data_IF_640601850550
#
_entry.id   IF_640601850550
#
_cell.length_a   1.000
_cell.length_b   1.000
_cell.length_c   1.000
_cell.angle_alpha   90.00
_cell.angle_beta   90.00
_cell.angle_gamma   90.00
#
_symmetry.space_group_name_H-M   'P 1'
#
loop_
_entity.id
_entity.type
_entity.pdbx_description
1 polymer ?
#
# COMPACT_ATOMS: atom_id res chain seq x y z
N UNK A 1 57.97 9.85 -37.81
CA UNK A 1 57.87 11.51 -37.44
C UNK A 1 57.18 11.57 -36.59
N UNK A 2 57.56 12.04 -35.37
CA UNK A 2 56.25 11.74 -33.96
C UNK A 2 56.72 13.01 -34.00
N UNK A 3 54.73 13.83 -34.08
CA UNK A 3 54.07 15.00 -33.70
C UNK A 3 54.36 14.70 -32.38
N UNK A 4 55.14 16.09 -31.53
CA UNK A 4 55.20 16.40 -30.30
C UNK A 4 54.05 17.57 -30.55
N UNK A 5 53.06 16.86 -29.52
CA UNK A 5 51.83 17.91 -29.16
C UNK A 5 52.49 19.03 -28.01
N UNK A 6 52.22 20.05 -28.68
CA UNK A 6 52.83 21.14 -27.56
C UNK A 6 51.51 20.65 -26.75
N UNK A 7 51.93 20.82 -25.19
CA UNK A 7 51.18 20.27 -23.89
C UNK A 7 50.85 22.10 -23.50
N UNK A 8 49.92 22.72 -23.83
CA UNK A 8 49.24 24.04 -23.54
C UNK A 8 49.10 23.40 -21.61
N UNK A 9 49.68 24.47 -20.89
CA UNK A 9 49.07 24.65 -19.36
C UNK A 9 47.45 25.14 -19.27
N UNK A 10 47.30 24.66 -18.31
CA UNK A 10 45.32 24.73 -17.72
C UNK A 10 45.26 26.17 -17.23
N UNK A 11 44.41 27.09 -17.57
CA UNK A 11 44.14 28.40 -16.73
C UNK A 11 43.21 28.10 -15.55
N UNK A 12 44.15 28.64 -14.80
CA UNK A 12 43.09 28.52 -13.57
C UNK A 12 41.75 28.98 -13.55
N UNK A 13 41.06 30.10 -14.31
CA UNK A 13 40.16 30.40 -14.71
C UNK A 13 39.68 29.33 -15.51
N UNK A 14 39.89 28.29 -16.68
CA UNK A 14 39.17 27.55 -17.26
C UNK A 14 38.77 26.22 -16.00
N UNK A 15 39.92 26.03 -15.26
CA UNK A 15 39.19 24.97 -14.32
C UNK A 15 38.01 25.29 -13.61
N UNK A 16 37.84 26.76 -13.05
CA UNK A 16 37.10 27.42 -12.35
C UNK A 16 35.60 27.69 -12.93
N UNK A 17 35.39 27.41 -14.52
CA UNK A 17 34.46 27.65 -15.15
C UNK A 17 33.97 25.91 -15.36
N UNK A 18 34.70 25.04 -15.71
CA UNK A 18 34.98 23.65 -15.55
C UNK A 18 33.85 23.07 -14.42
N UNK A 19 34.17 23.65 -13.13
CA UNK A 19 33.75 23.18 -11.79
C UNK A 19 32.86 23.75 -11.94
N UNK A 20 32.05 24.80 -12.39
CA UNK A 20 30.88 25.52 -12.29
C UNK A 20 29.94 25.11 -12.83
N UNK A 21 30.28 24.94 -13.88
CA UNK A 21 29.48 24.43 -15.19
C UNK A 21 28.87 22.67 -14.55
N UNK A 22 30.12 21.69 -13.98
CA UNK A 22 29.85 20.90 -13.62
C UNK A 22 29.06 20.49 -12.05
N UNK A 23 28.86 21.28 -11.62
CA UNK A 23 28.52 21.38 -10.34
C UNK A 23 26.74 21.55 -10.46
N UNK A 24 26.85 22.72 -11.26
CA UNK A 24 24.96 22.99 -11.95
C UNK A 24 24.45 21.61 -12.84
N UNK A 25 25.21 21.05 -13.63
CA UNK A 25 24.82 19.61 -13.62
C UNK A 25 24.65 18.75 -12.91
N UNK A 26 25.40 18.33 -11.99
CA UNK A 26 25.43 17.35 -11.44
C UNK A 26 24.28 17.60 -9.74
N UNK A 27 23.49 19.18 -9.59
CA UNK A 27 22.55 19.54 -9.15
C UNK A 27 21.54 18.95 -9.95
N UNK A 28 21.12 19.08 -11.17
CA UNK A 28 19.71 19.27 -12.12
C UNK A 28 19.75 17.43 -12.13
N UNK A 29 21.09 16.82 -12.02
CA UNK A 29 21.05 14.99 -12.15
C UNK A 29 20.52 14.65 -10.37
N UNK A 30 20.69 14.88 -9.74
CA UNK A 30 20.47 14.74 -7.96
C UNK A 30 19.09 15.12 -8.31
N UNK A 31 18.12 16.53 -8.44
CA UNK A 31 16.83 16.46 -8.73
C UNK A 31 16.09 15.62 -9.12
N UNK A 32 16.71 15.28 -10.47
CA UNK A 32 15.85 13.94 -11.36
C UNK A 32 16.18 12.48 -10.91
N UNK A 33 17.35 12.34 -10.22
CA UNK A 33 17.68 11.00 -9.29
C UNK A 33 16.13 11.15 -8.09
N UNK A 34 16.20 12.18 -7.32
CA UNK A 34 15.18 12.44 -6.01
C UNK A 34 13.80 12.06 -6.62
N UNK A 35 13.45 12.67 -8.00
CA UNK A 35 12.11 11.96 -9.24
C UNK A 35 12.19 10.90 -9.07
N UNK A 36 12.65 10.20 -9.34
CA UNK A 36 12.44 9.04 -10.25
C UNK A 36 12.87 7.83 -8.86
N UNK A 37 13.86 8.01 -7.50
CA UNK A 37 13.11 7.53 -6.52
C UNK A 37 11.90 7.53 -5.56
N UNK A 38 10.94 9.25 -5.85
CA UNK A 38 10.01 9.03 -5.47
C UNK A 38 8.81 8.70 -6.57
N UNK A 39 9.03 8.36 -7.70
CA UNK A 39 8.17 8.03 -8.61
C UNK A 39 8.45 5.82 -8.29
N UNK A 40 9.69 5.26 -8.02
CA UNK A 40 9.68 3.77 -7.54
C UNK A 40 8.85 3.82 -6.24
N UNK A 41 8.86 4.36 -5.33
CA UNK A 41 8.17 4.36 -3.88
C UNK A 41 6.95 4.00 -4.20
N UNK A 42 6.16 5.07 -5.08
CA UNK A 42 4.65 5.11 -5.46
C UNK A 42 4.45 3.75 -5.78
N UNK A 43 5.40 3.38 -6.94
CA UNK A 43 5.38 1.80 -8.00
C UNK A 43 5.07 0.84 -7.11
N UNK A 44 5.85 0.97 -6.03
CA UNK A 44 6.21 -0.24 -4.99
C UNK A 44 5.25 -0.75 -4.29
N UNK A 45 4.38 0.98 -3.46
CA UNK A 45 3.45 0.76 -2.67
C UNK A 45 2.13 0.11 -3.78
N UNK A 46 2.26 0.83 -4.46
CA UNK A 46 0.52 0.18 -5.03
C UNK A 46 1.05 -1.29 -5.46
N UNK A 47 2.14 -1.66 -5.68
CA UNK A 47 2.53 -3.35 -5.98
C UNK A 47 1.97 -3.92 -4.93
N UNK A 48 2.77 -3.91 -4.00
CA UNK A 48 2.45 -4.39 -2.66
C UNK A 48 1.05 -4.34 -2.39
N UNK A 49 -0.01 -3.24 -2.60
CA UNK A 49 -1.11 -3.09 -2.41
C UNK A 49 -1.99 -4.03 -3.04
N UNK A 50 -1.34 -4.52 -4.83
CA UNK A 50 -1.66 -5.43 -5.68
C UNK A 50 -1.81 -6.15 -5.20
N UNK A 51 -0.92 -6.88 -4.98
CA UNK A 51 -0.52 -8.59 -3.94
C UNK A 51 -1.48 -8.84 -2.57
N UNK A 52 -1.87 -7.66 -1.99
CA UNK A 52 -2.46 -7.79 -1.40
C UNK A 52 -4.06 -8.63 -1.77
N UNK A 53 -4.73 -7.52 -2.94
CA UNK A 53 -5.64 -7.85 -3.06
C UNK A 53 -5.63 -9.17 -3.31
N UNK A 54 -4.81 -9.19 -4.45
CA UNK A 54 -4.81 -11.09 -4.96
C UNK A 54 -4.52 -12.21 -4.32
N UNK A 55 -3.96 -11.67 -2.75
CA UNK A 55 -4.44 -13.00 -1.73
C UNK A 55 -5.46 -12.56 -1.68
N UNK A 56 -5.74 -11.88 -1.10
CA UNK A 56 -7.30 -11.79 -0.62
C UNK A 56 -8.79 -12.30 -1.87
N UNK A 57 -8.20 -12.57 -3.16
CA UNK A 57 -9.20 -12.58 -4.04
C UNK A 57 -8.90 -14.57 -4.66
N UNK A 58 -8.12 -14.66 -4.20
CA UNK A 58 -7.23 -16.05 -3.82
C UNK A 58 -7.68 -16.74 -2.68
N UNK A 59 -8.28 -16.12 -1.47
CA UNK A 59 -8.56 -16.91 -0.64
C UNK A 59 -10.27 -16.63 -0.52
N UNK A 60 -11.26 -15.78 -1.13
CA UNK A 60 -11.97 -15.68 -1.12
C UNK A 60 -12.83 -17.36 -2.72
N UNK A 61 -11.99 -17.34 -3.53
CA UNK A 61 -12.13 -18.32 -4.78
C UNK A 61 -11.79 -19.39 -3.86
N UNK A 62 -11.20 -19.71 -2.88
CA UNK A 62 -10.69 -21.19 -2.39
C UNK A 62 -12.21 -21.07 -1.30
N UNK A 63 -12.41 -20.40 -0.68
CA UNK A 63 -13.51 -20.61 0.03
C UNK A 63 -14.93 -19.74 -0.60
N UNK A 64 -15.78 -20.04 -1.57
CA UNK A 64 -16.94 -19.33 -2.54
C UNK A 64 -17.93 -20.39 -1.76
N UNK A 65 -17.92 -21.44 -0.74
CA UNK A 65 -18.99 -21.74 0.12
C UNK A 65 -19.32 -20.84 0.95
N UNK A 66 -18.64 -19.79 1.29
CA UNK A 66 -19.22 -19.02 2.24
C UNK A 66 -18.76 -17.40 1.91
N UNK A 67 -18.93 -17.71 0.18
CA UNK A 67 -18.56 -16.06 -0.23
C UNK A 67 -19.35 -15.01 0.80
N UNK A 68 -20.87 -15.32 0.82
CA UNK A 68 -21.41 -14.07 1.75
C UNK A 68 -20.61 -13.70 2.73
N UNK A 69 -19.82 -14.45 3.58
CA UNK A 69 -18.94 -14.06 5.24
C UNK A 69 -17.78 -13.21 4.54
N UNK A 70 -17.69 -12.88 3.01
CA UNK A 70 -16.42 -12.35 2.98
C UNK A 70 -17.10 -10.57 2.76
N UNK A 71 -18.53 -10.58 3.30
CA UNK A 71 -18.79 -8.84 2.88
C UNK A 71 -18.63 -8.20 4.11
N UNK A 72 -17.95 -6.92 4.41
CA UNK A 72 -17.76 -6.12 5.23
C UNK A 72 -18.98 -5.34 5.70
N UNK A 73 -19.64 -4.94 4.62
CA UNK A 73 -20.92 -4.12 4.59
C UNK A 73 -20.88 -3.07 4.66
N UNK A 74 -19.43 -2.60 3.68
CA UNK A 74 -19.53 -1.34 3.54
C UNK A 74 -18.89 -0.44 4.29
N UNK A 75 -18.00 -1.72 5.45
CA UNK A 75 -16.78 -0.97 6.50
C UNK A 75 -15.76 -1.65 6.09
N UNK A 76 -14.74 -0.61 6.84
CA UNK A 76 -13.31 -1.35 6.45
C UNK A 76 -13.09 -2.31 7.53
N UNK A 77 -12.47 -3.53 7.41
CA UNK A 77 -11.82 -4.67 8.55
C UNK A 77 -11.07 -3.97 9.79
N UNK A 78 -12.14 -4.13 10.78
CA UNK A 78 -11.37 -3.53 12.09
C UNK A 78 -10.14 -4.40 12.65
N UNK A 79 -8.78 -3.77 12.96
CA UNK A 79 -7.75 -4.41 13.58
C UNK A 79 -8.25 -4.63 15.26
N UNK A 80 -9.31 -3.70 15.50
CA UNK A 80 -9.14 -3.77 16.98
C UNK A 80 -9.96 -4.78 17.93
N UNK A 81 -10.43 -6.03 16.81
CA UNK A 81 -11.17 -7.29 17.34
C UNK A 81 -10.86 -8.15 16.57
N UNK A 82 -9.84 -8.95 16.64
CA UNK A 82 -9.53 -10.09 16.18
C UNK A 82 -10.72 -11.12 16.26
N UNK A 83 -10.88 -12.09 15.32
CA UNK A 83 -11.62 -13.03 15.14
C UNK A 83 -11.51 -14.53 15.97
N UNK A 84 -12.46 -14.48 16.72
CA UNK A 84 -12.24 -15.78 17.82
C UNK A 84 -11.45 -16.95 17.56
N UNK A 85 -11.30 -17.60 16.47
CA UNK A 85 -10.23 -18.66 15.52
C UNK A 85 -9.87 -18.16 14.68
N UNK A 86 -8.46 -18.42 14.29
CA UNK A 86 -7.21 -18.18 13.49
C UNK A 86 -7.29 -19.23 12.48
N UNK A 87 -7.78 -19.54 11.33
CA UNK A 87 -7.50 -20.98 11.05
C UNK A 87 -6.56 -21.02 9.69
N UNK A 88 -5.39 -19.96 10.38
CA UNK A 88 -3.74 -20.27 9.65
C UNK A 88 -2.91 -20.52 10.51
N UNK A 89 -1.87 -21.01 10.35
CA UNK A 89 -0.67 -21.40 11.41
C UNK A 89 -0.13 -19.73 10.98
N UNK A 90 0.37 -19.25 12.47
CA UNK A 90 0.80 -17.55 12.76
C UNK A 90 1.97 -18.23 13.48
N UNK A 91 2.98 -17.19 14.16
CA UNK A 91 3.70 -17.04 15.28
C UNK A 91 3.38 -15.43 16.10
N UNK A 92 3.15 -15.93 17.56
CA UNK A 92 2.88 -15.13 18.45
C UNK A 92 3.92 -14.15 18.62
N UNK A 93 4.67 -14.38 18.27
CA UNK A 93 6.49 -13.66 19.10
C UNK A 93 7.13 -14.32 19.85
N UNK A 94 6.61 -16.11 20.21
CA UNK A 94 7.25 -16.67 21.36
C UNK A 94 7.14 -18.32 20.46
N UNK A 95 6.17 -18.91 19.52
CA UNK A 95 6.04 -19.83 19.47
C UNK A 95 5.09 -19.74 17.91
N UNK A 96 5.35 -20.91 17.54
CA UNK A 96 4.30 -21.36 15.84
C UNK A 96 2.91 -22.02 16.78
N UNK A 97 1.80 -21.34 16.43
CA UNK A 97 0.73 -21.87 17.06
C UNK A 97 -0.19 -22.12 15.41
N UNK A 98 -0.36 -23.38 15.68
CA UNK A 98 -1.28 -24.04 14.87
C UNK A 98 -2.33 -23.47 14.42
N UNK A 99 -2.74 -23.72 12.98
CA UNK A 99 -4.00 -23.50 12.47
C UNK A 99 -5.25 -23.62 13.31
N UNK A 100 -6.70 -23.14 14.01
CA UNK A 100 -7.39 -23.93 14.35
C UNK A 100 -8.29 -24.35 13.46
N UNK A 101 -8.95 -25.54 13.53
CA UNK A 101 -10.03 -26.13 12.71
C UNK A 101 -11.34 -24.80 12.84
N UNK A 102 -11.54 -24.40 11.43
CA UNK A 102 -12.59 -23.51 11.18
C UNK A 102 -13.66 -24.21 10.46
N UNK A 103 -15.17 -23.44 10.58
CA UNK A 103 -16.29 -23.20 9.76
C UNK A 103 -15.52 -22.72 8.42
N UNK A 104 -16.48 -22.81 7.27
CA UNK A 104 -16.38 -22.02 6.07
C UNK A 104 -16.75 -20.49 6.42
N UNK A 105 -17.61 -19.86 7.37
CA UNK A 105 -17.89 -18.60 7.91
C UNK A 105 -16.79 -18.41 8.21
N UNK A 106 -16.60 -18.83 9.41
CA UNK A 106 -15.39 -18.61 10.15
C UNK A 106 -13.83 -18.27 9.71
N UNK A 107 -13.42 -19.06 8.61
CA UNK A 107 -12.59 -18.88 7.43
C UNK A 107 -12.49 -17.79 6.97
N UNK A 108 -13.57 -17.53 6.41
CA UNK A 108 -13.97 -15.97 5.87
C UNK A 108 -13.54 -14.81 7.13
N UNK A 109 -13.98 -15.07 7.74
CA UNK A 109 -13.98 -13.90 9.17
C UNK A 109 -12.19 -13.59 9.48
N UNK A 110 -11.78 -15.23 9.44
CA UNK A 110 -10.21 -15.51 9.55
C UNK A 110 -9.15 -14.29 8.75
N UNK A 111 -9.47 -14.67 7.33
CA UNK A 111 -8.77 -14.71 5.75
C UNK A 111 -9.04 -13.06 6.18
N UNK A 112 -10.13 -12.53 6.38
CA UNK A 112 -10.62 -11.07 5.68
C UNK A 112 -9.56 -10.20 6.97
N UNK A 113 -9.67 -10.43 8.37
CA UNK A 113 -8.40 -9.81 9.23
C UNK A 113 -7.15 -10.28 9.00
N UNK A 114 -6.94 -11.32 9.02
CA UNK A 114 -5.55 -11.59 8.83
C UNK A 114 -4.94 -10.79 7.16
N UNK A 115 -5.65 -10.67 6.26
CA UNK A 115 -5.40 -10.06 4.80
C UNK A 115 -5.27 -8.35 5.29
N UNK A 116 -6.03 -7.72 6.29
CA UNK A 116 -6.28 -6.47 6.32
C UNK A 116 -5.21 -5.65 7.46
N UNK A 117 -4.94 -6.70 8.63
CA UNK A 117 -4.49 -6.33 9.87
C UNK A 117 -3.32 -7.19 10.38
N UNK A 118 -3.15 -8.51 9.74
CA UNK A 118 -1.88 -9.03 9.82
C UNK A 118 -1.98 -9.77 11.52
N UNK A 119 -0.19 -10.08 11.81
CA UNK A 119 -0.14 -10.78 13.13
C UNK A 119 0.52 -9.93 13.66
N UNK A 120 -0.23 -9.36 15.01
CA UNK A 120 0.99 -8.41 15.90
C UNK A 120 2.10 -8.91 16.32
N UNK A 121 2.90 -9.40 16.26
CA UNK A 121 3.86 -10.79 16.58
C UNK A 121 4.67 -10.12 16.70
N UNK A 122 5.14 -9.37 18.18
CA UNK A 122 6.64 -8.98 18.70
C UNK A 122 7.55 -9.66 19.40
N UNK A 123 8.46 -10.05 18.10
CA UNK A 123 9.33 -11.24 18.72
C UNK A 123 10.40 -10.72 19.22
N UNK A 124 10.69 -11.20 20.68
CA UNK A 124 11.51 -10.38 21.89
C UNK A 124 12.90 -9.99 21.07
N UNK A 125 13.79 -8.72 21.39
CA UNK A 125 14.81 -8.73 20.48
C UNK A 125 15.13 -8.60 18.72
N UNK A 126 13.50 -8.30 18.40
CA UNK A 126 13.39 -8.12 16.62
C UNK A 126 13.17 -6.89 16.26
N UNK A 127 13.95 -5.79 15.94
CA UNK A 127 13.10 -4.55 15.83
C UNK A 127 12.44 -4.76 14.82
N UNK A 128 11.89 -5.31 13.92
CA UNK A 128 10.77 -5.37 12.99
C UNK A 128 10.33 -6.91 12.62
N UNK A 129 9.19 -7.36 13.43
CA UNK A 129 8.66 -8.31 12.85
C UNK A 129 7.36 -7.92 11.46
N UNK A 130 7.65 -8.31 10.45
CA UNK A 130 6.92 -8.45 9.31
C UNK A 130 6.24 -9.99 9.23
N UNK A 131 5.28 -10.10 9.93
CA UNK A 131 3.78 -11.60 9.47
C UNK A 131 2.99 -11.38 8.62
N UNK A 132 3.10 -10.15 8.22
CA UNK A 132 1.74 -10.32 6.68
C UNK A 132 1.57 -9.49 5.82
N UNK A 133 0.93 -9.37 4.62
CA UNK A 133 1.52 -8.35 3.44
C UNK A 133 0.55 -7.24 3.95
N UNK A 134 -0.26 -6.94 4.65
CA UNK A 134 -0.67 -5.58 5.24
C UNK A 134 0.80 -4.78 5.98
N UNK A 135 1.56 -5.48 6.79
CA UNK A 135 2.64 -4.85 7.14
C UNK A 135 3.75 -3.81 6.14
N UNK A 136 3.72 -3.98 5.05
CA UNK A 136 4.06 -3.44 4.12
C UNK A 136 3.54 -2.23 3.55
N UNK A 137 2.47 -2.39 3.92
CA UNK A 137 1.71 -1.14 3.16
C UNK A 137 1.50 -0.24 4.41
N UNK A 138 1.03 1.03 4.57
CA UNK A 138 0.94 1.57 5.08
C UNK A 138 -0.35 1.93 5.70
N UNK A 139 -1.26 1.49 6.76
CA UNK A 139 -2.17 1.92 7.07
C UNK A 139 -3.32 1.34 5.98
N UNK A 140 -3.49 0.33 5.81
CA UNK A 140 -4.65 -0.46 4.71
C UNK A 140 -5.64 -0.30 5.71
N UNK A 141 -6.09 0.10 4.56
CA UNK A 141 -7.99 -0.36 4.75
C UNK A 141 -9.16 -1.05 3.57
N UNK A 142 -9.17 -2.43 4.04
CA UNK A 142 -9.59 -2.89 2.76
C UNK A 142 -11.18 -3.11 3.44
N UNK A 143 -12.23 -3.07 2.31
CA UNK A 143 -13.40 -2.84 2.18
C UNK A 143 -13.40 -4.04 1.05
N UNK A 144 -14.66 -4.83 1.45
CA UNK A 144 -14.84 -6.19 0.51
C UNK A 144 -17.14 -6.35 0.18
N UNK A 145 -17.00 -5.89 -0.79
CA UNK A 145 -18.41 -5.50 -1.13
C UNK A 145 -19.37 -7.34 -1.51
N UNK A 146 -20.00 -7.72 -1.77
CA UNK A 146 -21.00 -8.45 -2.34
C UNK A 146 -22.11 -8.21 -2.81
N UNK A 147 -22.18 -8.10 -4.38
CA UNK A 147 -23.24 -7.45 -5.12
C UNK A 147 -24.38 -8.57 -5.06
N UNK A 148 -25.64 -8.50 -5.52
CA UNK A 148 -26.41 -9.14 -5.16
C UNK A 148 -26.76 -10.29 -7.27
N UNK A 149 -25.59 -10.29 -8.13
CA UNK A 149 -24.63 -11.08 -8.65
C UNK A 149 -23.48 -11.98 -8.71
N UNK A 150 -23.30 -12.07 -7.33
CA UNK A 150 -22.54 -12.92 -7.23
C UNK A 150 -20.68 -12.13 -7.40
N UNK A 151 -21.19 -11.10 -7.38
CA UNK A 151 -19.59 -10.66 -8.04
C UNK A 151 -19.19 -9.84 -6.94
N UNK A 152 -17.70 -9.60 -6.79
CA UNK A 152 -16.85 -8.90 -5.86
C UNK A 152 -16.10 -8.06 -5.26
N UNK A 153 -16.60 -7.18 -5.01
CA UNK A 153 -16.04 -5.58 -5.18
C UNK A 153 -15.12 -5.42 -4.21
N UNK A 154 -13.77 -5.39 -4.58
CA UNK A 154 -12.45 -5.38 -3.33
C UNK A 154 -12.10 -3.89 -3.60
N UNK A 155 -12.24 -3.29 -2.64
CA UNK A 155 -11.32 -1.32 -2.58
C UNK A 155 -10.45 -1.52 -1.51
N UNK A 156 -9.36 -1.68 -1.82
CA UNK A 156 -8.09 -1.40 -0.92
C UNK A 156 -7.70 -0.12 -0.67
N UNK A 157 -7.46 0.54 0.59
CA UNK A 157 -7.02 1.90 0.35
C UNK A 157 -5.93 1.87 1.33
N UNK A 158 -4.82 2.70 1.11
CA UNK A 158 -3.42 3.01 2.27
C UNK A 158 -3.27 4.53 1.97
N UNK A 159 -2.29 4.47 3.08
CA UNK A 159 -1.31 6.04 3.12
C UNK A 159 -0.24 6.15 1.73
N UNK A 160 -0.23 7.00 1.47
CA UNK A 160 1.04 7.53 0.80
C UNK A 160 1.76 9.05 1.11
N UNK A 161 2.72 8.84 1.53
CA UNK A 161 4.31 9.59 2.36
C UNK A 161 3.83 10.54 3.40
N UNK A 162 2.38 11.28 3.50
CA UNK A 162 2.08 12.28 4.31
C UNK A 162 1.83 11.88 5.23
N UNK A 163 1.13 10.44 5.83
CA UNK A 163 0.24 10.61 6.97
C UNK A 163 1.42 10.89 8.19
N UNK A 164 0.79 11.49 9.10
CA UNK A 164 1.85 11.53 10.32
C UNK A 164 1.08 12.18 11.51
N UNK A 165 1.04 12.27 12.70
CA UNK A 165 0.93 12.95 13.88
C UNK A 165 1.39 14.59 13.83
N UNK A 166 0.52 15.45 14.41
CA UNK A 166 0.46 16.05 14.70
C UNK A 166 1.05 16.77 15.96
N UNK A 167 1.84 17.60 16.33
CA UNK A 167 2.84 17.87 18.00
C UNK A 167 1.17 17.28 18.83
N UNK A 168 0.36 17.73 18.63
CA UNK A 168 -1.12 17.20 19.48
C UNK A 168 -1.59 15.77 19.49
N UNK A 169 -1.09 14.51 18.53
CA UNK A 169 -1.24 13.62 18.04
C UNK A 169 -2.76 13.13 17.26
N UNK A 170 -3.07 14.50 17.05
CA UNK A 170 -3.91 14.32 15.53
C UNK A 170 -3.35 13.76 14.30
N UNK A 171 -3.71 12.51 13.84
CA UNK A 171 -3.40 11.79 12.49
C UNK A 171 -3.31 13.08 11.50
N UNK A 172 -2.80 13.91 10.94
CA UNK A 172 -3.11 14.70 9.77
C UNK A 172 -2.76 13.52 8.58
N UNK A 173 -2.88 14.27 7.74
CA UNK A 173 -3.93 13.25 6.20
C UNK A 173 -4.40 11.38 6.25
N UNK A 174 -4.58 11.32 7.38
CA UNK A 174 -5.64 10.29 7.27
C UNK A 174 -6.81 10.89 7.45
N UNK A 175 -8.19 10.09 6.08
CA UNK A 175 -9.08 10.52 5.99
C UNK A 175 -9.57 9.63 6.85
N UNK A 176 -10.66 10.08 7.83
CA UNK A 176 -11.82 9.66 8.28
C UNK A 176 -12.90 10.31 7.53
N UNK A 177 -12.83 9.37 6.48
CA UNK A 177 -14.35 9.83 5.53
C UNK A 177 -14.15 9.19 4.12
N UNK A 178 -14.95 8.55 3.56
CA UNK A 178 -15.18 7.92 2.68
C UNK A 178 -14.95 8.56 1.04
N UNK A 179 -14.57 7.87 0.08
CA UNK A 179 -14.69 8.67 -1.44
C UNK A 179 -15.60 7.67 -2.13
N UNK A 180 -16.85 8.09 -2.07
CA UNK A 180 -17.87 7.59 -2.98
C UNK A 180 -17.69 7.72 -3.96
N UNK A 181 -17.09 6.54 -5.47
CA UNK A 181 -17.53 6.96 -7.01
C UNK A 181 -18.78 6.86 -7.49
N UNK A 182 -19.64 7.50 -8.00
CA UNK A 182 -21.05 7.25 -8.81
C UNK A 182 -20.64 7.55 -9.92
N UNK A 183 -21.40 5.92 -10.41
CA UNK A 183 -21.44 6.38 -12.07
C UNK A 183 -22.75 6.29 -12.42
N UNK A 184 -23.72 7.19 -12.88
CA UNK A 184 -24.44 7.82 -14.10
C UNK A 184 -25.29 6.50 -14.73
N UNK A 185 -26.10 6.84 -14.89
CA UNK A 185 -26.55 5.20 -16.17
C UNK A 185 -25.97 5.78 -18.14
N UNK A 186 -25.71 7.11 -17.89
CA UNK A 186 -24.80 7.27 -19.51
C UNK A 186 -23.28 6.99 -19.36
N UNK A 187 -22.75 6.27 -18.41
CA UNK A 187 -21.15 6.44 -18.32
C UNK A 187 -20.36 7.10 -17.82
N UNK A 188 -21.04 8.63 -17.26
CA UNK A 188 -20.41 10.18 -17.44
C UNK A 188 -19.79 9.28 -15.17
N UNK A 189 -18.46 9.63 -15.46
CA UNK A 189 -17.86 9.51 -14.03
C UNK A 189 -17.71 10.97 -13.43
N UNK A 190 -18.36 11.26 -12.23
CA UNK A 190 -18.22 12.75 -11.48
C UNK A 190 -17.56 12.17 -10.01
N UNK A 191 -16.48 13.02 -10.11
CA UNK A 191 -15.81 13.20 -8.29
C UNK A 191 -16.45 14.35 -7.92
N UNK A 192 -17.17 14.37 -6.84
CA UNK A 192 -17.38 15.91 -5.72
C UNK A 192 -16.39 15.73 -4.41
N UNK A 193 -15.23 16.73 -5.18
CA UNK A 193 -14.31 16.97 -3.88
C UNK A 193 -14.99 17.78 -2.98
N UNK A 194 -15.28 17.62 -1.81
CA UNK A 194 -14.91 18.83 -0.87
C UNK A 194 -13.84 19.78 -0.65
N UNK A 195 -13.40 20.37 -0.97
CA UNK A 195 -12.35 21.33 -0.78
C UNK A 195 -11.32 21.05 0.86
N UNK A 196 -10.36 20.47 0.97
CA UNK A 196 -9.35 21.34 1.30
C UNK A 196 -7.83 20.31 1.18
N UNK A 197 -6.30 20.61 0.45
CA UNK A 197 -5.72 19.93 0.30
C UNK A 197 -5.44 18.51 0.16
N UNK A 198 -5.93 18.10 -0.94
CA UNK A 198 -5.98 16.31 -1.45
C UNK A 198 -4.57 15.67 -1.58
N UNK A 199 -4.56 14.99 -0.65
CA UNK A 199 -3.36 14.04 -0.52
C UNK A 199 -3.98 12.81 -1.93
N UNK A 200 -3.07 12.22 -2.21
CA UNK A 200 -3.73 11.49 -3.27
C UNK A 200 -3.53 10.08 -2.62
N UNK A 201 -5.00 9.52 -2.82
CA UNK A 201 -5.07 8.19 -2.25
C UNK A 201 -5.22 7.52 -3.73
N UNK A 202 -4.66 6.54 -3.48
CA UNK A 202 -4.31 5.48 -4.72
C UNK A 202 -5.71 4.20 -4.22
N UNK A 203 -6.39 4.74 -4.99
CA UNK A 203 -7.75 3.28 -4.92
C UNK A 203 -7.88 2.45 -6.02
N UNK A 204 -7.18 1.02 -5.73
CA UNK A 204 -7.60 0.20 -6.77
C UNK A 204 -9.17 -0.70 -6.34
N UNK A 205 -9.89 -0.87 -7.21
CA UNK A 205 -10.81 -1.36 -7.91
C UNK A 205 -10.48 -2.59 -8.81
N UNK A 206 -11.39 -3.76 -8.13
CA UNK A 206 -10.94 -5.00 -9.16
C UNK A 206 -12.41 -5.15 -8.79
N UNK A 207 -13.42 -5.43 -9.69
CA UNK A 207 -14.67 -6.42 -10.29
C UNK A 207 -14.27 -8.11 -10.62
N UNK A 208 -14.39 -9.00 -9.65
CA UNK A 208 -14.73 -10.73 -10.00
C UNK A 208 -15.68 -11.32 -9.91
N UNK A 209 -15.71 -11.49 -11.43
CA UNK A 209 -16.57 -12.79 -11.28
C UNK A 209 -16.18 -14.04 -10.88
N UNK A 210 -17.21 -15.18 -10.47
CA UNK A 210 -16.86 -16.55 -10.18
C UNK A 210 -16.24 -17.53 -11.37
#
# INVERSE_FOLDING_TARGET
MIFRRLQQGINLVEVMVTVAITSIGLLGLNSLQLQANRSTQDSGNRSQATWMLEDMTNRIRANNIALASYDTGGAAVSCANPPALICSAYNDGNARIQAAACTNDQLAASDLWEVACGFGSNVASSSSTRSSAADFVANPSLIVTINADNSVNLNLSWDVRTGGQDANGNTIYAAVGDSKKTVDASGKSSYTTTDKITVRRATYERDIKP
#
